data_IF_992946862017
#
_entry.id   IF_992946862017
#
_cell.length_a   1.000
_cell.length_b   1.000
_cell.length_c   1.000
_cell.angle_alpha   90.00
_cell.angle_beta   90.00
_cell.angle_gamma   90.00
#
_symmetry.space_group_name_H-M   'P 1'
#
loop_
_entity.id
_entity.type
_entity.pdbx_description
1 polymer ?
#
# COMPACT_ATOMS: atom_id res chain seq x y z
N UNK A 1 -20.89 -11.73 6.91
CA UNK A 1 -19.49 -11.92 6.85
C UNK A 1 -18.88 -11.12 6.30
N UNK A 2 -17.68 -10.91 6.64
CA UNK A 2 -16.96 -9.16 6.30
C UNK A 2 -16.07 -10.38 5.24
N UNK A 3 -15.54 -9.60 3.75
CA UNK A 3 -14.46 -10.21 3.08
C UNK A 3 -13.17 -9.79 3.82
N UNK A 4 -12.38 -10.75 3.58
CA UNK A 4 -10.38 -10.77 4.00
C UNK A 4 -10.00 -9.65 3.49
N UNK A 5 -9.52 -8.71 4.16
CA UNK A 5 -8.55 -7.91 4.20
C UNK A 5 -7.22 -8.57 3.29
N UNK A 6 -6.97 -8.16 2.06
CA UNK A 6 -5.64 -8.21 1.44
C UNK A 6 -5.55 -7.13 0.75
N UNK A 7 -3.88 -7.04 1.45
CA UNK A 7 -3.37 -5.52 0.75
C UNK A 7 -1.72 -6.02 0.23
N UNK A 8 -1.35 -5.87 -0.69
CA UNK A 8 -0.21 -5.89 -1.90
C UNK A 8 0.53 -4.46 -1.21
N UNK A 9 1.89 -4.88 -1.40
CA UNK A 9 3.02 -3.81 -1.03
C UNK A 9 3.52 -4.00 -1.88
N UNK A 10 3.93 -3.23 -3.09
CA UNK A 10 4.84 -3.45 -3.96
C UNK A 10 6.34 -2.06 -3.67
N UNK A 11 7.22 -3.04 -3.38
CA UNK A 11 8.20 -2.27 -2.77
C UNK A 11 9.63 -2.58 -3.78
N UNK A 12 10.84 -1.51 -3.18
CA UNK A 12 12.25 -1.92 -2.95
C UNK A 12 13.13 -2.68 -1.89
N UNK A 13 13.72 -3.23 -1.89
CA UNK A 13 14.36 -3.93 -1.03
C UNK A 13 15.14 -2.33 -0.57
N UNK A 14 15.29 -2.65 1.13
CA UNK A 14 15.49 -1.47 1.93
C UNK A 14 15.03 -0.72 1.91
N UNK A 15 13.20 -0.38 1.76
CA UNK A 15 12.52 0.60 1.64
C UNK A 15 11.25 0.99 3.37
N UNK A 16 11.85 -0.50 4.37
CA UNK A 16 11.30 -0.60 5.22
C UNK A 16 9.49 -0.91 5.28
N UNK A 17 9.30 -1.42 3.88
CA UNK A 17 8.28 -2.16 3.82
C UNK A 17 7.89 -3.42 4.31
N UNK A 18 9.05 -4.21 4.46
CA UNK A 18 9.28 -5.34 5.48
C UNK A 18 8.68 -5.37 6.95
N UNK A 19 8.91 -4.06 7.46
CA UNK A 19 8.69 -3.95 9.02
C UNK A 19 7.21 -3.33 8.97
N UNK A 20 6.63 -2.22 7.83
CA UNK A 20 5.36 -1.93 7.55
C UNK A 20 4.03 -3.20 7.57
N UNK A 21 4.62 -4.34 6.17
CA UNK A 21 3.83 -5.40 6.83
C UNK A 21 3.97 -6.62 8.11
N UNK A 22 4.89 -6.28 8.92
CA UNK A 22 5.31 -7.25 9.93
C UNK A 22 4.41 -6.00 10.95
N UNK A 23 4.17 -4.60 11.02
CA UNK A 23 3.09 -4.02 11.80
C UNK A 23 1.58 -4.32 11.49
N UNK A 24 1.40 -4.07 10.13
CA UNK A 24 0.54 -4.97 9.78
C UNK A 24 -0.43 -6.21 10.14
N UNK A 25 0.67 -7.09 10.09
CA UNK A 25 0.32 -8.66 10.55
C UNK A 25 0.00 -8.52 12.05
N UNK A 26 1.06 -7.62 12.89
CA UNK A 26 0.70 -7.69 14.42
C UNK A 26 0.03 -7.52 14.90
N UNK A 27 -0.86 -6.10 14.21
CA UNK A 27 -1.77 -4.76 14.33
C UNK A 27 -3.42 -5.85 14.49
N UNK A 28 -3.31 -6.92 13.26
CA UNK A 28 -4.52 -7.68 12.66
C UNK A 28 -4.67 -8.79 13.62
N UNK A 29 -3.58 -9.77 14.29
CA UNK A 29 -3.33 -10.40 15.57
C UNK A 29 -3.80 -9.62 16.45
N UNK A 30 -3.53 -9.21 16.84
CA UNK A 30 -4.07 -8.09 18.46
C UNK A 30 -5.69 -8.03 18.17
N UNK A 31 -5.81 -7.82 16.85
CA UNK A 31 -7.28 -7.51 17.12
C UNK A 31 -8.42 -8.80 16.75
N UNK A 32 -7.52 -9.83 17.02
CA UNK A 32 -8.05 -11.26 17.01
C UNK A 32 -8.72 -11.92 15.22
N UNK A 33 -7.71 -11.10 14.73
CA UNK A 33 -7.76 -11.77 13.12
C UNK A 33 -6.49 -13.05 12.81
N UNK A 34 -6.96 -13.66 11.92
CA UNK A 34 -6.16 -14.65 11.43
C UNK A 34 -5.15 -13.93 10.25
N UNK A 35 -3.86 -13.72 10.25
CA UNK A 35 -2.95 -13.26 9.10
C UNK A 35 -1.99 -13.81 8.60
N UNK A 36 -1.87 -13.72 7.62
CA UNK A 36 -0.50 -14.74 6.52
C UNK A 36 0.62 -13.54 5.63
N UNK A 37 1.58 -13.55 5.84
CA UNK A 37 2.49 -12.28 4.81
C UNK A 37 3.17 -12.99 3.64
N UNK A 38 2.89 -12.89 2.52
CA UNK A 38 3.60 -14.08 1.77
C UNK A 38 4.68 -12.53 0.94
N UNK A 39 5.96 -13.38 1.01
CA UNK A 39 6.68 -12.47 -0.15
C UNK A 39 7.53 -13.10 -1.12
N UNK A 40 7.41 -12.34 -1.87
CA UNK A 40 8.24 -12.41 -3.34
C UNK A 40 9.52 -11.54 -3.27
N UNK A 41 11.02 -11.64 -3.86
CA UNK A 41 11.93 -10.93 -3.94
C UNK A 41 12.95 -11.41 -5.60
N UNK A 42 12.64 -9.79 -6.29
CA UNK A 42 13.70 -10.19 -7.57
C UNK A 42 15.16 -10.89 -7.26
N UNK A 43 15.86 -11.12 -7.83
CA UNK A 43 17.19 -11.43 -8.02
C UNK A 43 17.96 -10.54 -7.38
N UNK A 44 17.90 -9.12 -7.39
CA UNK A 44 18.86 -8.10 -6.88
C UNK A 44 18.78 -8.15 -5.47
N UNK A 45 19.54 -8.29 -4.37
CA UNK A 45 19.79 -8.32 -2.76
C UNK A 45 19.32 -6.87 -2.53
N UNK A 46 19.66 -5.42 -2.74
CA UNK A 46 18.92 -4.41 -2.33
C UNK A 46 18.55 -3.53 -3.98
N UNK A 47 18.08 -3.08 -3.27
CA UNK A 47 17.02 -2.21 -4.75
C UNK A 47 15.97 -3.11 -5.81
N UNK A 48 16.29 -4.46 -5.32
CA UNK A 48 15.85 -5.19 -5.95
C UNK A 48 14.06 -5.06 -5.80
N UNK A 49 13.60 -5.39 -6.28
CA UNK A 49 11.86 -5.30 -6.59
C UNK A 49 11.34 -6.43 -5.61
N UNK A 50 10.28 -5.95 -4.61
CA UNK A 50 9.83 -7.17 -4.07
C UNK A 50 7.99 -6.85 -3.99
N UNK A 51 7.55 -7.78 -3.43
CA UNK A 51 6.55 -8.23 -3.51
C UNK A 51 5.85 -8.52 -1.96
N UNK A 52 5.32 -7.77 -1.30
CA UNK A 52 4.99 -8.03 0.27
C UNK A 52 3.24 -8.01 0.21
N UNK A 53 2.58 -9.24 0.41
CA UNK A 53 1.33 -9.46 0.59
C UNK A 53 1.07 -9.68 2.14
N UNK A 54 -0.40 -9.27 2.22
CA UNK A 54 -0.75 -9.44 3.54
C UNK A 54 -2.19 -9.78 3.69
N UNK A 55 -2.94 -11.07 4.04
CA UNK A 55 -4.06 -11.41 4.02
C UNK A 55 -4.41 -11.44 5.65
N UNK A 56 -5.48 -10.92 5.66
CA UNK A 56 -5.98 -10.96 7.24
C UNK A 56 -7.83 -11.23 7.42
N UNK A 57 -8.14 -11.72 7.69
CA UNK A 57 -8.91 -12.85 8.26
C UNK A 57 -9.92 -13.22 9.08
N UNK A 58 -11.35 -13.08 9.33
CA UNK A 58 -12.00 -13.57 10.54
C UNK A 58 -11.78 -15.29 10.73
N UNK A 59 -10.93 -15.87 10.16
CA UNK A 59 -10.82 -17.23 9.82
C UNK A 59 -9.66 -18.07 9.20
N UNK A 60 -9.34 -18.80 9.41
CA UNK A 60 -8.26 -19.58 9.52
C UNK A 60 -7.64 -19.66 8.19
N UNK A 61 -6.48 -19.32 7.69
CA UNK A 61 -5.71 -19.02 5.97
C UNK A 61 -5.63 -20.08 5.74
N UNK A 62 -5.49 -20.84 4.63
CA UNK A 62 -4.63 -22.11 3.93
C UNK A 62 -4.52 -21.78 2.72
N UNK A 63 -3.10 -22.02 2.67
CA UNK A 63 -2.82 -21.47 0.79
C UNK A 63 -1.42 -20.56 0.77
N UNK A 64 -1.04 -19.97 -0.04
CA UNK A 64 0.37 -19.87 0.10
C UNK A 64 0.46 -18.37 -0.89
N UNK A 65 -0.61 -18.10 -2.00
CA UNK A 65 -0.79 -16.88 -2.78
C UNK A 65 -2.05 -15.86 -2.66
N UNK A 66 -2.18 -14.97 -2.19
CA UNK A 66 -3.20 -14.00 -2.44
C UNK A 66 -3.85 -13.79 -3.30
N UNK A 67 -5.11 -13.98 -3.32
CA UNK A 67 -6.27 -13.41 -4.02
C UNK A 67 -6.90 -12.76 -4.40
N UNK A 68 -7.67 -11.94 -5.00
CA UNK A 68 -8.63 -10.76 -4.44
C UNK A 68 -8.08 -9.79 -4.08
N UNK A 69 -6.78 -9.23 -4.16
CA UNK A 69 -6.35 -8.32 -3.59
C UNK A 69 -6.84 -6.86 -3.29
N UNK A 70 -7.56 -6.20 -2.46
CA UNK A 70 -8.67 -4.94 -2.54
C UNK A 70 -7.63 -3.69 -1.87
N UNK A 71 -6.83 -3.76 -1.47
CA UNK A 71 -5.50 -2.75 -1.47
C UNK A 71 -4.46 -2.60 -2.16
N UNK A 72 -3.93 -1.75 -2.47
CA UNK A 72 -2.38 -1.84 -3.46
C UNK A 72 -1.82 -0.28 -2.39
N UNK A 73 -0.21 -0.46 -1.65
CA UNK A 73 0.24 0.16 -1.03
C UNK A 73 1.87 0.79 -1.74
N UNK A 74 1.25 1.26 -2.90
CA UNK A 74 2.67 1.37 -3.62
C UNK A 74 3.08 2.98 -3.55
N UNK A 75 4.44 3.19 -2.75
CA UNK A 75 4.72 4.90 -2.67
C UNK A 75 5.61 4.35 -4.35
N UNK A 76 6.14 3.46 -4.54
CA UNK A 76 7.28 3.88 -5.73
C UNK A 76 6.30 3.63 -6.95
N UNK A 77 6.05 4.85 -7.68
CA UNK A 77 4.96 4.69 -8.70
C UNK A 77 5.93 3.33 -10.11
N UNK A 78 7.11 3.60 -9.79
CA UNK A 78 7.62 2.18 -10.97
C UNK A 78 7.09 1.11 -10.61
N UNK A 79 6.74 0.39 -9.55
CA UNK A 79 6.42 -0.59 -8.93
C UNK A 79 5.00 -0.54 -9.21
N UNK A 80 3.97 0.23 -8.82
CA UNK A 80 2.83 0.79 -9.43
C UNK A 80 2.49 0.40 -10.85
N UNK A 81 3.26 0.78 -11.70
CA UNK A 81 3.27 0.60 -13.34
C UNK A 81 3.90 -0.94 -13.51
N UNK A 82 4.84 -1.34 -13.31
CA UNK A 82 5.06 -2.81 -13.26
C UNK A 82 4.19 -3.57 -12.72
N UNK A 83 3.13 -3.25 -11.51
CA UNK A 83 1.55 -4.40 -11.66
C UNK A 83 0.76 -4.39 -12.50
N UNK A 84 0.47 -2.88 -13.19
CA UNK A 84 -0.65 -2.80 -13.42
C UNK A 84 -0.46 -2.92 -15.33
N UNK A 85 0.53 -2.32 -15.82
CA UNK A 85 1.12 -2.68 -17.11
C UNK A 85 1.78 -3.83 -17.68
N UNK A 86 2.63 -4.79 -16.88
CA UNK A 86 3.32 -5.43 -17.34
C UNK A 86 2.46 -6.93 -16.81
N UNK A 87 1.40 -7.13 -16.15
CA UNK A 87 0.88 -7.93 -15.58
C UNK A 87 -0.35 -8.58 -16.50
N UNK A 88 -0.50 -7.56 -17.20
CA UNK A 88 -1.36 -7.38 -18.58
C UNK A 88 -2.96 -8.12 -18.06
N UNK A 89 -3.43 -8.91 -18.34
CA UNK A 89 -4.60 -9.88 -18.03
C UNK A 89 -4.70 -10.42 -16.97
N UNK A 90 -3.04 -10.93 -16.29
CA UNK A 90 -3.80 -11.41 -14.92
C UNK A 90 -3.36 -10.34 -14.00
N UNK A 91 -3.87 -9.10 -14.08
CA UNK A 91 -4.30 -8.04 -12.95
C UNK A 91 -5.61 -8.21 -12.73
N UNK A 92 -6.88 -8.95 -13.84
CA UNK A 92 -8.14 -9.04 -13.51
C UNK A 92 -8.38 -10.15 -12.66
N UNK A 93 -7.29 -11.17 -12.69
CA UNK A 93 -7.14 -12.46 -12.07
C UNK A 93 -7.30 -12.29 -10.37
N UNK A 94 -6.17 -11.23 -10.34
CA UNK A 94 -5.36 -11.24 -9.09
C UNK A 94 -6.53 -10.29 -8.22
N UNK A 95 -6.69 -8.96 -8.42
CA UNK A 95 -7.57 -7.34 -8.00
C UNK A 95 -8.48 -7.80 -7.88
N UNK A 96 -9.30 -7.34 -6.93
CA UNK A 96 -10.34 -7.08 -6.63
C UNK A 96 -11.07 -5.89 -7.36
N UNK A 97 -12.35 -5.84 -8.04
CA UNK A 97 -13.01 -4.85 -8.31
C UNK A 97 -13.03 -3.21 -7.60
N UNK A 98 -12.55 -3.51 -6.68
CA UNK A 98 -13.02 -2.25 -5.40
C UNK A 98 -11.92 -2.21 -5.10
N UNK A 99 -10.56 -2.56 -5.78
CA UNK A 99 -9.22 -2.12 -5.86
C UNK A 99 -9.20 -0.74 -5.25
N UNK A 100 -8.36 -0.12 -3.62
CA UNK A 100 -8.10 0.83 -3.74
C UNK A 100 -6.91 1.16 -3.51
N UNK A 101 -6.30 1.61 -4.33
CA UNK A 101 -5.03 2.19 -4.78
C UNK A 101 -4.72 3.56 -4.07
N UNK A 102 -3.28 3.20 -3.05
CA UNK A 102 -2.64 4.43 -1.98
C UNK A 102 -1.29 4.16 -2.72
N UNK A 103 -1.17 5.70 -2.90
CA UNK A 103 0.15 6.17 -3.86
C UNK A 103 0.86 7.70 -3.33
N UNK A 104 1.96 7.83 -2.79
CA UNK A 104 2.85 8.77 -3.20
C UNK A 104 2.55 9.54 -4.54
N UNK A 105 2.38 10.98 -4.12
CA UNK A 105 2.54 11.50 -5.32
C UNK A 105 3.52 12.11 -6.09
N UNK A 106 4.52 11.78 -5.14
CA UNK A 106 6.00 12.15 -5.54
C UNK A 106 6.60 11.25 -6.52
N UNK A 107 6.76 11.67 -7.66
CA UNK A 107 7.58 11.04 -8.66
C UNK A 107 9.07 11.22 -8.40
N UNK A 108 9.82 10.69 -7.96
CA UNK A 108 11.32 10.76 -7.22
C UNK A 108 12.05 10.30 -8.55
N UNK A 109 12.01 9.62 -9.44
CA UNK A 109 12.45 9.89 -10.56
C UNK A 109 11.66 8.61 -11.96
N UNK A 110 11.77 9.09 -12.99
CA UNK A 110 10.65 8.64 -14.15
C UNK A 110 11.02 7.36 -14.10
N UNK A 111 9.93 6.99 -14.15
CA UNK A 111 9.75 5.03 -14.37
C UNK A 111 9.86 5.09 -15.96
N UNK A 112 11.14 4.47 -15.75
CA UNK A 112 11.56 3.41 -17.00
C UNK A 112 11.43 1.96 -17.79
N UNK A 113 10.04 2.28 -18.84
CA UNK A 113 9.53 1.49 -19.76
C UNK A 113 10.07 1.09 -20.47
N UNK A 114 10.91 -0.37 -20.22
CA UNK A 114 11.96 -0.67 -21.35
C UNK A 114 11.59 -1.22 -22.39
N UNK A 115 9.76 -1.71 -21.95
CA UNK A 115 9.02 -2.59 -23.17
C UNK A 115 8.68 -1.86 -24.46
N UNK A 116 9.08 -0.04 -24.44
CA UNK A 116 8.45 -0.14 -25.55
C UNK A 116 9.62 -0.07 -26.90
N UNK A 117 9.00 -0.49 -28.18
CA UNK A 117 10.00 -0.34 -29.28
C UNK A 117 10.77 0.84 -30.00
N UNK A 118 10.59 1.93 -28.91
CA UNK A 118 11.41 3.45 -28.97
C UNK A 118 11.68 3.26 -28.05
N UNK A 119 12.74 2.63 -27.36
CA UNK A 119 13.26 2.18 -26.14
C UNK A 119 12.64 2.58 -24.57
N UNK A 120 13.13 3.20 -23.54
CA UNK A 120 12.99 3.07 -22.31
C UNK A 120 11.87 4.73 -22.08
N UNK A 121 10.97 4.68 -22.35
CA UNK A 121 10.02 5.96 -22.17
C UNK A 121 9.37 6.18 -20.41
N UNK A 122 9.46 7.44 -20.27
CA UNK A 122 9.58 7.91 -18.93
C UNK A 122 7.52 8.82 -18.98
N UNK A 123 7.12 7.77 -17.95
CA UNK A 123 5.47 8.73 -17.44
C UNK A 123 5.84 10.12 -16.78
N UNK A 124 5.70 10.84 -17.05
CA UNK A 124 4.74 11.98 -16.09
C UNK A 124 4.36 11.55 -15.32
N UNK A 125 4.29 12.21 -14.16
CA UNK A 125 3.58 12.07 -12.82
C UNK A 125 1.52 12.03 -13.18
N UNK A 126 1.20 13.35 -14.16
CA UNK A 126 0.00 13.37 -14.69
C UNK A 126 0.00 12.25 -15.67
N UNK A 127 0.78 12.25 -16.32
CA UNK A 127 -0.02 11.17 -17.54
C UNK A 127 -0.06 9.63 -16.73
N UNK A 128 0.83 9.10 -15.89
CA UNK A 128 0.31 7.77 -14.87
C UNK A 128 -0.38 7.98 -14.27
N UNK A 129 -1.30 9.47 -13.62
CA UNK A 129 -2.45 9.39 -13.27
C UNK A 129 -3.77 9.31 -14.07
N UNK A 130 -3.26 9.72 -15.22
CA UNK A 130 -4.21 9.97 -16.13
C UNK A 130 -4.44 8.54 -17.14
N UNK A 131 -3.59 7.08 -16.63
CA UNK A 131 -3.35 6.08 -17.23
C UNK A 131 -4.35 5.38 -16.19
N UNK A 132 -4.17 5.58 -14.70
CA UNK A 132 -4.76 5.05 -13.69
C UNK A 132 -6.47 5.49 -13.55
N UNK A 133 -6.80 6.32 -13.59
CA UNK A 133 -8.16 6.69 -14.03
C UNK A 133 -8.53 6.22 -14.72
N UNK A 134 -8.23 5.83 -15.93
CA UNK A 134 -8.82 5.25 -16.87
C UNK A 134 -8.96 3.74 -17.04
N UNK A 135 -7.62 3.36 -15.70
CA UNK A 135 -7.89 1.74 -15.81
C UNK A 135 -9.01 0.76 -15.14
N UNK A 136 -8.86 -0.07 -15.71
CA UNK A 136 -10.65 -0.63 -14.70
C UNK A 136 -9.92 -2.29 -14.54
N UNK A 137 -10.80 -2.61 -13.64
CA UNK A 137 -10.15 -3.84 -12.91
C UNK A 137 -12.12 -4.69 -13.17
N UNK A 138 -12.20 -5.80 -13.85
CA UNK A 138 -13.26 -6.08 -13.57
C UNK A 138 -14.46 -5.04 -14.52
N UNK A 139 -14.07 -4.18 -15.45
CA UNK A 139 -15.41 -3.18 -15.44
C UNK A 139 -15.22 -1.97 -14.78
N UNK A 140 -14.32 -1.71 -13.37
CA UNK A 140 -14.43 -0.76 -12.79
C UNK A 140 -13.67 0.16 -12.37
N UNK A 141 -13.71 1.15 -12.15
CA UNK A 141 -12.51 2.16 -12.13
C UNK A 141 -12.12 1.91 -10.83
N UNK A 142 -10.46 2.17 -10.55
CA UNK A 142 -10.21 1.97 -9.50
C UNK A 142 -10.26 3.38 -8.83
N UNK A 143 -10.06 3.00 -7.42
CA UNK A 143 -10.38 3.92 -6.21
C UNK A 143 -9.03 4.32 -6.10
N UNK A 144 -8.74 5.92 -5.98
CA UNK A 144 -7.31 6.25 -5.76
C UNK A 144 -6.95 7.43 -4.23
N UNK A 145 -6.46 6.80 -3.68
CA UNK A 145 -6.02 7.53 -2.43
C UNK A 145 -4.29 7.96 -2.65
N UNK A 146 -4.46 9.19 -3.31
CA UNK A 146 -3.13 9.95 -3.82
C UNK A 146 -2.47 11.33 -2.72
N UNK A 147 -1.14 10.95 -2.03
CA UNK A 147 -0.99 11.71 -0.94
C UNK A 147 0.27 12.57 -1.61
N UNK A 148 0.05 13.60 -1.04
CA UNK A 148 1.87 14.28 -1.40
C UNK A 148 2.32 14.82 0.08
N UNK A 149 3.61 13.23 0.01
CA UNK A 149 4.52 13.30 0.86
C UNK A 149 5.74 14.28 1.43
N UNK A 150 5.39 14.96 -0.20
CA UNK A 150 6.64 16.09 -0.11
C UNK A 150 6.55 17.44 1.00
N UNK A 151 5.32 17.47 1.26
CA UNK A 151 4.42 18.49 2.10
C UNK A 151 5.27 17.95 3.86
N UNK A 152 5.28 16.88 4.20
CA UNK A 152 6.04 16.29 4.82
C UNK A 152 7.49 16.18 5.23
N UNK A 153 8.23 17.59 4.73
CA UNK A 153 9.67 17.46 4.88
C UNK A 153 10.60 16.94 5.67
N UNK A 154 10.03 16.66 7.53
CA UNK A 154 10.44 16.47 8.25
C UNK A 154 10.22 14.70 8.29
N UNK A 155 9.76 14.12 7.24
CA UNK A 155 9.37 12.61 7.40
C UNK A 155 10.38 12.02 6.41
N UNK A 156 11.17 11.13 6.54
CA UNK A 156 11.95 10.29 5.97
C UNK A 156 11.39 9.96 5.07
N UNK A 157 11.93 8.88 3.82
CA UNK A 157 11.53 7.70 3.14
C UNK A 157 11.23 6.74 4.07
N UNK A 158 11.15 6.25 5.38
CA UNK A 158 11.15 5.27 6.12
C UNK A 158 9.87 5.52 6.89
N UNK A 159 9.20 6.98 6.79
CA UNK A 159 8.26 7.01 7.96
C UNK A 159 6.98 7.24 6.89
N UNK A 160 7.13 6.89 5.45
CA UNK A 160 5.76 6.76 4.60
C UNK A 160 5.14 5.58 4.67
N UNK A 161 6.11 4.58 5.21
CA UNK A 161 5.28 3.12 5.84
C UNK A 161 4.01 3.49 6.79
N UNK A 162 4.68 3.47 7.75
CA UNK A 162 3.43 4.18 8.90
C UNK A 162 2.33 5.46 8.49
N UNK A 163 3.02 5.88 7.63
CA UNK A 163 1.72 6.85 7.37
C UNK A 163 0.56 6.36 6.52
N UNK A 164 1.14 5.33 5.11
CA UNK A 164 -0.13 5.14 4.26
C UNK A 164 -0.34 4.04 4.93
N UNK A 165 0.08 3.28 6.40
CA UNK A 165 -0.89 2.37 7.25
C UNK A 165 -2.16 3.32 7.67
N UNK A 166 -1.81 4.55 8.29
CA UNK A 166 -2.29 5.73 8.76
C UNK A 166 -3.92 5.45 7.98
N UNK A 167 -3.28 5.87 7.08
CA UNK A 167 -4.23 6.47 5.85
C UNK A 167 -4.95 5.04 5.42
N UNK A 168 -4.63 3.78 4.93
CA UNK A 168 -5.37 2.37 5.33
C UNK A 168 -6.57 2.23 6.23
N UNK A 169 -5.70 2.38 7.51
CA UNK A 169 -7.14 2.54 8.60
C UNK A 169 -7.79 3.15 8.64
N UNK A 170 -7.79 4.42 8.32
CA UNK A 170 -8.84 5.52 8.39
C UNK A 170 -9.80 5.08 7.39
N UNK A 171 -8.98 4.39 6.10
CA UNK A 171 -9.69 4.51 5.03
C UNK A 171 -10.93 2.90 5.21
N UNK A 172 -10.04 2.02 5.95
CA UNK A 172 -11.39 1.00 6.25
C UNK A 172 -12.35 1.21 7.21
N UNK A 173 -12.22 2.04 8.95
CA UNK A 173 -13.17 2.94 8.95
C UNK A 173 -14.44 2.97 8.44
N UNK A 174 -14.21 3.46 7.26
CA UNK A 174 -15.21 4.22 6.13
C UNK A 174 -16.12 2.74 5.39
N UNK A 175 -15.40 1.78 5.29
CA UNK A 175 -15.76 0.19 4.77
C UNK A 175 -16.64 -0.30 5.79
N UNK A 176 -17.77 -1.23 5.17
CA UNK A 176 -18.43 -1.76 5.95
C UNK A 176 -18.44 -3.35 5.39
N UNK A 177 -17.84 -3.92 4.38
CA UNK A 177 -17.73 -4.75 3.58
C UNK A 177 -16.74 -5.57 3.77
N UNK A 178 -15.49 -5.46 4.16
CA UNK A 178 -14.20 -5.93 4.49
C UNK A 178 -13.76 -5.90 6.21
N UNK A 179 -12.69 -6.61 6.77
CA UNK A 179 -12.41 -6.86 7.66
C UNK A 179 -11.81 -5.69 8.32
N UNK A 180 -11.80 -4.88 9.22
CA UNK A 180 -10.96 -3.69 10.00
C UNK A 180 -10.03 -4.26 10.86
N UNK A 181 -9.07 -3.44 10.56
CA UNK A 181 -7.42 -3.17 11.96
C UNK A 181 -8.19 -1.53 12.56
N UNK A 182 -8.87 -1.92 13.86
CA UNK A 182 -8.61 -0.94 15.37
C UNK A 182 -7.66 0.02 15.68
N UNK A 183 -7.87 1.13 14.77
CA UNK A 183 -6.85 2.03 15.08
C UNK A 183 -5.84 2.12 16.49
N UNK A 184 -6.39 1.89 17.48
CA UNK A 184 -5.49 1.53 18.52
C UNK A 184 -4.59 0.08 18.24
N UNK A 185 -4.96 -1.08 17.97
CA UNK A 185 -4.12 -2.08 17.63
C UNK A 185 -2.79 -1.53 16.36
N UNK A 186 -3.27 -0.99 15.32
CA UNK A 186 -2.53 -0.65 14.76
C UNK A 186 -1.51 0.61 15.17
N UNK A 187 -1.69 1.57 15.71
CA UNK A 187 -0.94 2.49 16.27
C UNK A 187 0.48 1.87 17.21
N UNK A 188 -0.49 0.75 17.95
CA UNK A 188 0.54 -0.12 18.95
C UNK A 188 1.61 -0.76 18.29
N UNK A 189 1.26 -1.60 17.02
CA UNK A 189 1.93 -2.47 16.06
C UNK A 189 2.88 -1.30 15.37
N UNK A 190 2.86 -0.01 15.30
CA UNK A 190 3.67 0.56 14.56
C UNK A 190 4.75 1.07 15.40
N UNK A 191 4.49 1.40 17.02
CA UNK A 191 5.59 1.43 17.87
C UNK A 191 6.42 0.41 18.14
N UNK A 192 5.79 -0.98 18.25
CA UNK A 192 6.64 -1.98 18.39
C UNK A 192 7.27 -2.40 17.42
N UNK A 193 6.99 -2.03 16.01
CA UNK A 193 7.56 -2.66 15.07
C UNK A 193 8.78 -1.53 14.46
N UNK A 194 9.09 -0.51 14.93
CA UNK A 194 9.99 0.13 14.60
C UNK A 194 11.11 -0.43 15.88
N UNK A 195 12.70 -0.08 15.25
CA UNK A 195 13.61 0.27 16.02
C UNK A 195 13.32 0.97 17.28
N UNK A 196 14.07 0.22 18.14
CA UNK A 196 13.48 1.05 19.60
C UNK A 196 14.80 1.39 20.06
N UNK A 197 15.13 2.36 19.26
CA UNK A 197 16.44 3.00 19.66
C UNK A 197 15.97 4.70 19.38
N UNK A 198 16.48 6.30 20.25
CA UNK A 198 16.20 7.32 19.99
C UNK A 198 14.67 7.55 20.16
N UNK A 199 14.57 8.71 18.80
CA UNK A 199 12.93 8.64 18.56
C UNK A 199 11.82 8.19 17.49
N UNK A 200 12.67 7.05 17.17
CA UNK A 200 12.20 6.54 16.39
C UNK A 200 10.31 6.07 16.08
N UNK A 201 10.43 5.25 17.49
CA UNK A 201 9.27 4.84 17.24
C UNK A 201 8.09 5.61 17.46
N UNK A 202 8.23 6.96 18.14
CA UNK A 202 7.55 7.62 18.53
C UNK A 202 7.18 8.70 17.34
N UNK A 203 8.23 8.80 16.16
CA UNK A 203 8.15 9.42 14.53
C UNK A 203 7.21 8.14 14.27
N UNK A 204 7.54 7.11 14.17
CA UNK A 204 6.66 6.08 13.65
C UNK A 204 5.14 6.38 13.34
N UNK A 205 4.85 6.58 15.05
CA UNK A 205 3.39 6.75 15.43
C UNK A 205 2.97 8.02 15.30
N UNK A 206 3.47 9.02 15.20
CA UNK A 206 2.95 10.25 14.91
C UNK A 206 2.73 10.47 13.26
N UNK A 207 3.40 9.89 12.33
CA UNK A 207 3.33 9.81 11.24
C UNK A 207 1.88 9.00 10.85
N UNK A 208 1.63 7.46 11.49
CA UNK A 208 0.91 6.94 11.40
C UNK A 208 -0.51 8.18 11.76
N UNK A 209 -0.34 8.18 12.59
CA UNK A 209 -1.63 9.22 13.13
C UNK A 209 -1.70 10.45 12.28
N UNK A 210 -0.64 10.65 11.73
CA UNK A 210 -0.74 12.05 10.40
C UNK A 210 -1.59 11.41 9.33
N UNK A 211 -1.06 10.16 8.85
CA UNK A 211 -2.12 9.73 7.73
C UNK A 211 -3.41 9.48 8.12
N UNK A 212 -3.61 9.06 9.12
CA UNK A 212 -5.04 8.55 9.80
C UNK A 212 -5.84 9.73 9.84
N UNK A 213 -5.10 11.15 10.55
CA UNK A 213 -5.99 11.99 10.11
C UNK A 213 -6.34 12.70 8.85
N UNK A 214 -5.51 13.32 7.83
CA UNK A 214 -5.60 13.27 6.56
C UNK A 214 -6.95 12.62 6.03
N UNK A 215 -6.68 11.56 5.91
CA UNK A 215 -7.63 10.44 5.37
C UNK A 215 -8.76 10.53 6.10
N UNK A 216 -9.29 11.14 7.44
CA UNK A 216 -10.51 10.89 8.49
C UNK A 216 -11.00 12.22 7.58
N UNK A 217 -10.33 13.17 7.42
CA UNK A 217 -10.58 14.61 7.31
C UNK A 217 -11.10 14.95 5.83
N UNK A 218 -10.29 14.07 5.23
CA UNK A 218 -10.60 14.33 3.79
C UNK A 218 -12.17 13.70 2.46
N UNK A 219 -12.50 14.31 2.19
CA UNK A 219 -13.73 14.61 1.57
C UNK A 219 -13.60 13.37 0.33
N UNK A 220 -14.70 11.95 0.96
CA UNK A 220 -14.76 11.06 -0.23
C UNK A 220 -14.75 11.54 -1.80
N UNK A 221 -14.10 10.86 -2.61
CA UNK A 221 -14.20 10.97 -3.93
C UNK A 221 -13.30 9.95 -4.65
N UNK A 222 -13.46 9.69 -6.16
CA UNK A 222 -13.36 8.55 -6.77
C UNK A 222 -11.51 8.89 -7.24
N UNK A 223 -10.83 10.04 -6.80
CA UNK A 223 -9.60 10.23 -7.06
C UNK A 223 -9.90 11.27 -5.25
N UNK A 224 -8.88 11.32 -4.56
CA UNK A 224 -8.62 11.70 -3.03
C UNK A 224 -7.35 12.06 -3.11
N UNK A 225 -7.12 12.97 -3.41
CA UNK A 225 -5.89 13.97 -3.25
C UNK A 225 -5.91 14.85 -1.73
N UNK A 226 -4.51 13.85 -1.21
CA UNK A 226 -4.15 14.35 0.72
C UNK A 226 -2.96 15.03 1.16
#
# INVERSE_FOLDING_TARGET
MKRDLVITNPSLGGSGYLTLVGSMANAAIKAGYYSTTYQCRGLAQAEGPMCLDIWISEKEIYGAVPQEINYMNGYDMTEIWRMFIEAGSQAEKVYSKDLTLIMDYRVIEPIAVTTSMKGPRYYSREELLEVLKKYKIAGDTLRLIVYDFSKYKQYASVLKGPYSFGVIVADLEKRNDIVKIPRKEAESAVREGAPQSGKIPQLNVEAFQRGYKDRSEANEGKVLMI
#
